data_IF_918209465555
#
_entry.id   IF_918209465555
#
_cell.length_a   1.000
_cell.length_b   1.000
_cell.length_c   1.000
_cell.angle_alpha   90.00
_cell.angle_beta   90.00
_cell.angle_gamma   90.00
#
_symmetry.space_group_name_H-M   'P 1'
#
loop_
_entity.id
_entity.type
_entity.pdbx_description
1 polymer ?
#
# COMPACT_ATOMS: atom_id res chain seq x y z
N UNK A 1 40.09 73.78 4.71
CA UNK A 1 39.68 72.18 4.59
C UNK A 1 39.01 71.36 5.90
N UNK A 2 37.51 72.02 5.76
CA UNK A 2 36.76 71.32 6.33
C UNK A 2 34.84 71.44 5.79
N UNK A 3 34.56 71.79 5.38
CA UNK A 3 33.48 72.23 3.92
C UNK A 3 32.99 70.67 3.48
N UNK A 4 33.82 69.29 3.06
CA UNK A 4 33.27 68.58 2.20
C UNK A 4 33.08 67.46 2.99
N UNK A 5 33.44 67.60 4.13
CA UNK A 5 33.28 66.49 5.47
C UNK A 5 31.38 66.68 5.76
N UNK A 6 31.24 67.68 6.48
CA UNK A 6 29.60 68.37 6.47
C UNK A 6 28.64 67.47 5.85
N UNK A 7 29.39 67.90 4.06
CA UNK A 7 28.17 67.30 3.22
C UNK A 7 27.95 65.84 3.05
N UNK A 8 29.75 65.33 2.83
CA UNK A 8 28.86 64.12 3.05
C UNK A 8 28.47 63.42 4.39
N UNK A 9 28.42 63.95 5.62
CA UNK A 9 27.88 63.47 6.75
C UNK A 9 26.00 63.44 6.69
N UNK A 10 25.70 64.89 6.07
CA UNK A 10 24.48 65.60 5.67
C UNK A 10 23.94 64.19 4.98
N UNK A 11 24.57 64.08 3.81
CA UNK A 11 23.95 62.95 2.41
C UNK A 11 24.47 61.33 3.50
N UNK A 12 25.38 60.48 4.25
CA UNK A 12 24.93 59.65 4.59
C UNK A 12 23.38 59.94 5.97
N UNK A 13 23.30 60.96 6.43
CA UNK A 13 22.10 60.72 7.73
C UNK A 13 21.33 60.83 6.41
N UNK A 14 21.10 61.28 5.42
CA UNK A 14 19.63 61.06 4.97
C UNK A 14 19.15 59.83 4.29
N UNK A 15 20.44 58.86 3.81
CA UNK A 15 20.22 57.17 3.35
C UNK A 15 19.76 56.72 4.21
N UNK A 16 18.43 56.56 4.29
CA UNK A 16 17.38 55.78 4.99
C UNK A 16 17.87 54.23 4.96
N UNK A 17 18.53 53.66 6.01
CA UNK A 17 19.27 52.04 6.15
C UNK A 17 17.94 51.69 5.10
N UNK A 18 18.69 50.50 4.35
CA UNK A 18 18.06 49.16 4.18
C UNK A 18 17.45 48.52 4.74
N UNK A 19 15.77 48.95 4.60
CA UNK A 19 14.76 48.04 5.15
C UNK A 19 15.37 46.55 5.27
N UNK A 20 15.76 45.85 5.84
CA UNK A 20 16.10 44.34 5.69
C UNK A 20 14.85 44.09 4.82
N UNK A 21 14.74 43.38 3.58
CA UNK A 21 13.81 42.40 3.17
C UNK A 21 13.66 40.76 3.86
N UNK A 22 13.98 40.61 4.89
CA UNK A 22 13.55 39.45 5.79
C UNK A 22 12.20 39.34 5.43
N UNK A 23 12.48 38.01 4.70
CA UNK A 23 10.64 37.00 4.11
C UNK A 23 10.24 36.07 5.28
N UNK A 24 10.10 37.09 6.66
CA UNK A 24 10.16 36.77 7.62
C UNK A 24 8.42 36.37 7.67
N UNK A 25 7.96 35.90 6.87
CA UNK A 25 6.41 35.37 6.46
C UNK A 25 6.84 33.87 5.74
N UNK A 26 7.95 32.97 7.14
CA UNK A 26 7.87 31.37 6.09
C UNK A 26 5.67 30.72 6.08
N UNK A 27 5.46 30.86 5.06
CA UNK A 27 3.71 30.25 5.41
C UNK A 27 4.44 28.88 5.96
N UNK A 28 3.87 28.89 7.18
CA UNK A 28 3.55 27.53 8.53
C UNK A 28 2.48 26.62 7.25
N UNK A 29 2.35 25.60 6.52
CA UNK A 29 1.71 25.46 5.98
C UNK A 29 1.98 24.07 7.00
N UNK A 30 0.66 24.00 7.96
CA UNK A 30 0.37 22.86 9.11
C UNK A 30 0.49 21.65 8.45
N UNK A 31 1.94 21.41 8.72
CA UNK A 31 2.15 19.50 7.86
C UNK A 31 0.81 18.83 8.35
N UNK A 32 0.01 18.45 6.78
CA UNK A 32 -1.26 17.95 7.04
C UNK A 32 -0.39 16.40 7.78
N UNK A 33 -1.21 15.84 8.46
CA UNK A 33 -1.30 15.17 9.62
C UNK A 33 -1.77 13.86 8.11
N UNK A 34 -1.57 13.02 7.23
CA UNK A 34 -2.45 12.53 6.51
C UNK A 34 -2.27 10.64 7.05
N UNK A 35 -3.75 10.51 6.86
CA UNK A 35 -3.74 8.88 7.46
C UNK A 35 -3.20 8.18 6.77
N UNK A 36 -2.17 7.02 6.90
CA UNK A 36 -1.11 6.05 6.67
C UNK A 36 -1.83 4.81 6.32
N UNK A 37 -2.41 4.36 5.42
CA UNK A 37 -2.87 2.86 5.50
C UNK A 37 -2.22 2.15 4.44
N UNK A 38 -2.33 0.65 4.29
CA UNK A 38 -1.96 -0.25 3.23
C UNK A 38 -3.77 -0.23 2.34
N UNK A 39 -3.32 -0.14 0.90
CA UNK A 39 -4.52 0.15 0.17
C UNK A 39 -4.89 -1.09 -0.65
N UNK A 40 -3.60 -2.28 -0.81
CA UNK A 40 -3.50 -3.25 -1.69
C UNK A 40 -2.49 -3.84 -0.89
N UNK A 41 -2.75 -5.45 -0.81
CA UNK A 41 -2.01 -6.66 -0.21
C UNK A 41 -2.18 -7.72 -1.00
N UNK A 42 -1.27 -8.51 -1.14
CA UNK A 42 -0.76 -9.38 -2.22
C UNK A 42 0.08 -10.37 -1.57
N UNK A 43 -0.59 -11.60 -1.24
CA UNK A 43 0.19 -12.96 -0.45
C UNK A 43 0.37 -14.04 -1.57
N UNK A 44 1.77 -14.18 -2.02
CA UNK A 44 2.40 -14.83 -3.06
C UNK A 44 3.19 -16.73 -1.91
N UNK A 45 2.44 -17.58 -2.42
CA UNK A 45 2.74 -18.95 -2.00
C UNK A 45 2.90 -20.07 -2.74
N UNK A 46 2.84 -20.82 -2.38
CA UNK A 46 3.16 -22.50 -3.00
C UNK A 46 2.02 -22.95 -2.52
N UNK A 47 1.27 -23.63 -3.27
CA UNK A 47 0.50 -24.69 -3.14
C UNK A 47 0.64 -26.25 -3.99
N UNK A 48 0.94 -27.18 -3.12
CA UNK A 48 0.70 -28.80 -3.53
C UNK A 48 -0.49 -28.45 -4.09
N UNK A 49 -0.32 -30.40 -5.16
CA UNK A 49 -0.85 -30.51 -6.07
C UNK A 49 -2.02 -30.42 -5.55
N UNK A 50 -2.05 -31.65 -3.97
CA UNK A 50 -3.14 -31.99 -3.47
C UNK A 50 -4.21 -31.11 -2.85
N UNK A 51 -3.39 -30.09 -2.09
CA UNK A 51 -3.80 -28.86 -1.44
C UNK A 51 -4.67 -28.04 -2.62
N UNK A 52 -4.09 -28.42 -3.52
CA UNK A 52 -4.88 -27.73 -4.99
C UNK A 52 -6.33 -27.91 -5.36
N UNK A 53 -6.03 -29.61 -4.99
CA UNK A 53 -7.44 -29.99 -5.74
C UNK A 53 -8.68 -29.70 -4.39
N UNK A 54 -8.20 -30.34 -3.21
CA UNK A 54 -9.04 -30.17 -1.53
C UNK A 54 -9.44 -28.45 -1.58
N UNK A 55 -8.77 -27.68 -2.03
CA UNK A 55 -9.03 -26.19 -1.82
C UNK A 55 -9.83 -26.00 -3.15
N UNK A 56 -9.71 -26.64 -3.88
CA UNK A 56 -10.47 -25.84 -5.09
C UNK A 56 -12.14 -26.45 -5.30
N UNK A 57 -12.15 -28.03 -4.40
CA UNK A 57 -13.18 -28.82 -3.99
C UNK A 57 -14.16 -27.75 -2.88
N UNK A 58 -13.49 -27.68 -2.16
CA UNK A 58 -13.75 -26.71 -0.93
C UNK A 58 -14.50 -25.41 -1.42
N UNK A 59 -14.34 -25.12 -2.11
CA UNK A 59 -14.48 -23.31 -2.65
C UNK A 59 -15.93 -23.96 -4.04
N UNK A 60 -15.76 -25.30 -4.71
CA UNK A 60 -16.72 -25.58 -5.52
C UNK A 60 -18.42 -25.45 -4.31
N UNK A 61 -17.80 -25.76 -3.23
CA UNK A 61 -19.35 -26.36 -2.78
C UNK A 61 -20.19 -25.08 -1.54
N UNK A 62 -18.85 -23.95 -1.67
CA UNK A 62 -19.26 -22.86 -1.12
C UNK A 62 -20.47 -21.79 -1.49
N UNK A 63 -21.37 -21.92 -1.56
CA UNK A 63 -22.14 -20.49 -2.96
C UNK A 63 -21.61 -19.06 -2.93
N UNK A 64 -20.94 -18.77 -1.82
CA UNK A 64 -20.10 -17.52 -1.10
C UNK A 64 -18.76 -17.08 -1.92
N UNK A 65 -18.44 -18.17 -2.32
CA UNK A 65 -17.12 -18.55 -3.61
C UNK A 65 -17.40 -18.13 -4.71
N UNK A 66 -17.06 -16.91 -5.51
CA UNK A 66 -17.14 -17.13 -6.92
C UNK A 66 -16.01 -17.92 -7.28
N UNK A 67 -15.84 -19.27 -7.94
CA UNK A 67 -15.01 -19.97 -8.83
C UNK A 67 -15.26 -20.03 -10.47
N UNK A 68 -14.03 -19.90 -11.08
CA UNK A 68 -14.12 -20.00 -12.54
C UNK A 68 -12.33 -20.45 -13.13
N UNK A 69 -11.85 -20.51 -14.33
CA UNK A 69 -11.09 -21.19 -15.35
C UNK A 69 -10.82 -22.49 -14.30
N UNK A 70 -11.29 -22.78 -14.32
CA UNK A 70 -11.02 -24.68 -13.43
C UNK A 70 -10.70 -25.25 -14.01
N UNK A 71 -9.11 -25.56 -14.23
CA UNK A 71 -8.68 -26.53 -14.70
C UNK A 71 -7.90 -27.53 -13.57
N UNK A 72 -7.17 -28.73 -13.66
CA UNK A 72 -6.47 -29.27 -13.15
C UNK A 72 -5.11 -28.62 -12.42
N UNK A 73 -4.44 -27.76 -13.15
CA UNK A 73 -3.44 -27.24 -12.56
C UNK A 73 -3.61 -25.10 -12.59
N UNK A 74 -4.94 -24.94 -12.73
CA UNK A 74 -5.65 -24.01 -12.41
C UNK A 74 -6.98 -23.75 -12.26
N UNK A 75 -6.91 -22.54 -11.05
CA UNK A 75 -7.96 -22.26 -11.09
C UNK A 75 -8.13 -20.19 -10.56
N UNK A 76 -9.26 -19.67 -10.47
CA UNK A 76 -9.10 -18.53 -9.98
C UNK A 76 -10.53 -18.42 -8.93
N UNK A 77 -10.27 -17.59 -8.36
CA UNK A 77 -11.70 -17.49 -7.24
C UNK A 77 -11.73 -15.87 -6.92
N UNK A 78 -12.93 -15.46 -6.14
CA UNK A 78 -13.09 -14.52 -5.10
C UNK A 78 -14.27 -14.99 -4.03
N UNK A 79 -13.39 -14.15 -3.39
CA UNK A 79 -14.50 -14.77 -1.86
C UNK A 79 -14.24 -13.41 -1.31
N UNK A 80 -15.01 -13.68 -0.26
CA UNK A 80 -15.54 -12.43 0.97
C UNK A 80 -16.40 -11.13 0.27
N UNK A 81 -17.56 -11.83 -0.83
CA UNK A 81 -18.27 -10.46 -1.42
C UNK A 81 -17.28 -10.11 -2.58
N UNK A 82 -16.56 -10.96 -3.16
CA UNK A 82 -15.13 -10.13 -4.18
C UNK A 82 -14.24 -8.95 -3.80
N UNK A 83 -14.39 -9.11 -2.66
CA UNK A 83 -13.24 -8.36 -2.10
C UNK A 83 -11.75 -9.13 -1.89
N UNK A 84 -11.92 -10.30 -2.05
CA UNK A 84 -10.50 -11.41 -2.13
C UNK A 84 -9.99 -12.15 -3.25
N UNK A 85 -9.20 -11.62 -3.43
CA UNK A 85 -9.09 -12.12 -5.59
C UNK A 85 -8.28 -13.59 -4.95
N UNK A 86 -8.73 -14.69 -5.69
CA UNK A 86 -7.32 -15.60 -5.55
C UNK A 86 -6.86 -16.72 -6.56
N UNK A 87 -5.64 -16.64 -6.91
CA UNK A 87 -5.31 -16.97 -8.21
C UNK A 87 -4.22 -18.79 -7.84
N UNK A 88 -4.52 -19.68 -8.73
CA UNK A 88 -3.58 -20.64 -8.55
C UNK A 88 -3.01 -21.28 -10.05
N UNK A 89 -2.10 -21.08 -10.26
CA UNK A 89 -1.70 -21.41 -11.83
C UNK A 89 0.01 -22.17 -11.85
N UNK A 90 -0.18 -23.52 -11.63
CA UNK A 90 1.26 -24.37 -11.59
C UNK A 90 1.84 -24.38 -13.12
N UNK A 91 0.98 -23.91 -13.96
CA UNK A 91 2.05 -24.21 -15.03
C UNK A 91 2.82 -23.02 -15.75
N UNK A 92 1.86 -21.56 -15.62
CA UNK A 92 2.74 -20.45 -15.44
C UNK A 92 3.93 -20.11 -14.74
N UNK A 93 3.36 -20.48 -13.05
CA UNK A 93 4.20 -20.61 -11.97
C UNK A 93 6.03 -21.37 -12.29
N UNK A 94 5.58 -22.93 -13.03
CA UNK A 94 6.95 -23.77 -13.17
C UNK A 94 7.81 -23.11 -14.24
N UNK A 95 6.97 -22.69 -15.38
CA UNK A 95 7.47 -22.11 -16.74
C UNK A 95 8.18 -21.02 -16.04
N UNK A 96 7.83 -20.07 -15.09
CA UNK A 96 8.87 -18.61 -15.03
C UNK A 96 9.49 -18.83 -13.43
N UNK A 97 9.67 -19.67 -13.04
CA UNK A 97 10.71 -20.47 -11.69
C UNK A 97 9.67 -19.14 -10.77
N UNK A 98 8.34 -19.21 -10.45
CA UNK A 98 8.02 -18.73 -9.70
C UNK A 98 7.03 -19.44 -8.50
N UNK A 99 6.36 -18.81 -7.42
CA UNK A 99 5.33 -19.12 -6.55
C UNK A 99 4.15 -19.43 -7.01
N UNK A 100 2.96 -20.45 -7.11
CA UNK A 100 2.16 -21.11 -7.86
C UNK A 100 0.77 -20.80 -7.10
N UNK A 101 0.53 -19.78 -6.34
CA UNK A 101 -0.71 -18.94 -5.84
C UNK A 101 -0.42 -17.33 -5.67
N UNK A 102 -1.45 -16.79 -5.56
CA UNK A 102 -1.89 -15.70 -5.14
C UNK A 102 -2.85 -15.54 -4.64
N UNK A 103 -2.85 -14.19 -3.32
CA UNK A 103 -4.29 -13.91 -2.66
C UNK A 103 -3.99 -12.19 -2.74
N UNK A 104 -5.20 -11.71 -3.45
CA UNK A 104 -5.08 -10.20 -3.34
C UNK A 104 -6.15 -9.57 -2.54
N UNK A 105 -5.78 -8.75 -1.94
CA UNK A 105 -7.20 -7.91 -1.22
C UNK A 105 -6.70 -6.48 -0.57
N UNK A 106 -7.94 -5.53 -0.63
CA UNK A 106 -7.58 -4.39 0.39
C UNK A 106 -7.85 -4.68 1.94
N UNK A 107 -6.65 -4.69 2.68
CA UNK A 107 -7.10 -4.54 3.87
C UNK A 107 -8.26 -3.87 4.67
N UNK A 108 -8.11 -2.44 4.27
CA UNK A 108 -8.98 -1.82 4.88
C UNK A 108 -10.50 -2.39 4.55
N UNK A 109 -11.17 -3.25 3.22
CA UNK A 109 -11.83 -3.55 3.05
C UNK A 109 -12.61 -4.78 3.88
N UNK A 110 -11.51 -5.45 4.66
CA UNK A 110 -12.15 -6.56 5.28
C UNK A 110 -12.15 -6.08 6.67
N UNK A 111 -12.82 -6.61 7.56
CA UNK A 111 -13.13 -7.20 8.64
C UNK A 111 -12.31 -7.59 9.62
N UNK A 112 -11.79 -7.23 10.58
CA UNK A 112 -11.00 -7.97 11.65
C UNK A 112 -11.05 -9.47 11.81
N UNK A 113 -12.30 -9.39 12.20
CA UNK A 113 -12.96 -11.01 12.02
C UNK A 113 -12.71 -12.16 10.84
N UNK A 114 -12.45 -11.70 9.88
CA UNK A 114 -12.08 -12.57 8.64
C UNK A 114 -10.71 -12.10 8.89
N UNK A 115 -9.45 -11.99 9.28
CA UNK A 115 -8.20 -12.47 10.31
C UNK A 115 -8.02 -12.94 11.23
N UNK A 116 -8.95 -14.19 10.92
CA UNK A 116 -8.49 -15.29 12.04
C UNK A 116 -7.76 -15.93 11.95
N UNK A 117 -6.14 -15.79 12.62
CA UNK A 117 -5.18 -16.47 12.40
C UNK A 117 -5.44 -17.97 12.79
N UNK A 118 -5.26 -19.07 11.29
CA UNK A 118 -5.94 -20.21 11.90
C UNK A 118 -4.73 -20.61 13.09
N UNK A 119 -5.34 -21.09 14.30
CA UNK A 119 -4.90 -21.59 15.37
C UNK A 119 -4.47 -23.28 14.52
N UNK A 120 -3.08 -23.09 14.10
CA UNK A 120 -2.36 -24.42 13.52
C UNK A 120 -2.48 -25.15 14.38
N UNK A 121 -3.21 -25.34 15.81
CA UNK A 121 -2.72 -26.98 16.98
C UNK A 121 -4.21 -27.33 16.33
N UNK A 122 -4.85 -26.93 15.62
CA UNK A 122 -6.27 -27.75 15.55
C UNK A 122 -6.60 -28.77 14.01
N UNK A 123 -5.22 -28.67 13.36
CA UNK A 123 -5.99 -29.30 11.93
C UNK A 123 -5.00 -30.61 11.98
N UNK A 124 -3.38 -31.11 12.53
CA UNK A 124 -3.03 -31.78 13.21
C UNK A 124 -2.98 -32.80 14.05
N UNK A 125 -4.60 -33.23 14.08
CA UNK A 125 -4.67 -34.75 15.35
C UNK A 125 -5.56 -35.77 14.47
#
# INVERSE_FOLDING_TARGET
MKKIDEKLAAEISQKKPAVSNSRLGVHSVHPQNPKLSFDAMTIVGNLSRDNAQKLSSFMSIEPQIRLWDILQTKFKAKALQEKVYIEYDKVKADTWDRRNMRVEFNPNKLTPELFIPLNVDNYFY
#
